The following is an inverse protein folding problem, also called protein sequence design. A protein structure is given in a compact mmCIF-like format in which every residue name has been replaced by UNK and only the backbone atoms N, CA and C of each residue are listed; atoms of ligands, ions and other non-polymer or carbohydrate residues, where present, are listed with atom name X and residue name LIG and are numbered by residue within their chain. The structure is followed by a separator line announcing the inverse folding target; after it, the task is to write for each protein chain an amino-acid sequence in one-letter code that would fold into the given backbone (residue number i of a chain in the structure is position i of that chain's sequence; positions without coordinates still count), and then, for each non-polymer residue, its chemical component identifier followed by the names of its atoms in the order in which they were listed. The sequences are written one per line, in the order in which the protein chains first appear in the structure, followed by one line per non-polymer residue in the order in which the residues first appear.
data_IF_379231747825
#
_entry.id   IF_379231747825
#
_cell.length_a   1.000
_cell.length_b   1.000
_cell.length_c   1.000
_cell.angle_alpha   90.00
_cell.angle_beta   90.00
_cell.angle_gamma   90.00
#
_symmetry.space_group_name_H-M   'P 1'
#
loop_
_entity.id
_entity.type
_entity.pdbx_description
1 polymer ?
#
# COMPACT_ATOMS: atom_id res chain seq x y z
N UNK A 1 20.36 -12.94 6.19
CA UNK A 1 20.43 -12.59 4.70
C UNK A 1 19.07 -11.44 4.86
N UNK A 2 18.02 -12.34 5.05
CA UNK A 2 16.71 -11.21 5.27
C UNK A 2 16.29 -10.04 6.44
N UNK A 3 17.37 -10.11 7.07
CA UNK A 3 16.92 -9.44 8.53
C UNK A 3 17.94 -7.61 7.81
N UNK A 4 18.81 -7.99 6.96
CA UNK A 4 18.79 -6.99 6.24
C UNK A 4 17.95 -6.00 5.49
N UNK A 5 16.81 -6.91 4.83
CA UNK A 5 15.93 -6.22 3.88
C UNK A 5 14.94 -5.79 4.85
N UNK A 6 14.19 -6.02 5.89
CA UNK A 6 13.64 -5.10 6.92
C UNK A 6 14.46 -3.78 7.51
N UNK A 7 15.93 -3.64 7.72
CA UNK A 7 16.77 -2.52 8.05
C UNK A 7 17.23 -1.74 6.82
N UNK A 8 16.62 -2.45 5.53
CA UNK A 8 17.19 -1.49 4.52
C UNK A 8 15.88 -0.47 4.24
N UNK A 9 14.73 -1.42 4.40
CA UNK A 9 13.54 -0.62 4.36
C UNK A 9 13.46 0.12 5.27
N UNK A 10 13.76 0.07 6.64
CA UNK A 10 13.44 0.82 7.54
C UNK A 10 14.40 2.11 7.03
N UNK A 11 15.59 2.47 6.74
CA UNK A 11 16.28 3.54 6.48
C UNK A 11 15.63 3.83 5.65
N UNK A 12 14.88 3.31 4.06
CA UNK A 12 14.18 4.38 3.51
C UNK A 12 13.11 4.89 3.74
N UNK A 13 12.19 4.07 4.32
CA UNK A 13 11.28 4.67 4.97
C UNK A 13 11.69 6.10 6.23
N UNK A 14 12.77 5.85 7.02
CA UNK A 14 12.91 6.91 7.79
C UNK A 14 13.65 8.15 7.01
N UNK A 15 14.53 8.10 5.94
CA UNK A 15 14.70 8.99 4.95
C UNK A 15 13.57 9.78 3.93
N UNK A 16 12.24 8.74 3.90
CA UNK A 16 11.18 9.33 3.35
C UNK A 16 10.41 10.31 4.25
N UNK A 17 10.41 9.86 5.38
CA UNK A 17 9.61 10.59 6.72
C UNK A 17 9.55 12.38 6.56
N UNK A 18 10.96 12.65 6.71
CA UNK A 18 11.00 14.26 6.68
C UNK A 18 10.67 14.92 5.57
N UNK A 19 10.91 14.03 4.65
CA UNK A 19 10.28 14.64 2.81
C UNK A 19 8.58 14.95 2.69
N UNK A 20 8.14 13.62 3.24
CA UNK A 20 6.81 13.81 3.70
C UNK A 20 6.31 15.12 4.74
N UNK A 21 6.41 15.28 5.70
CA UNK A 21 6.66 15.85 6.97
C UNK A 21 6.67 17.75 6.10
N UNK A 22 7.44 17.70 5.81
CA UNK A 22 8.39 18.70 5.03
C UNK A 22 7.08 19.19 3.67
N UNK A 23 6.80 17.92 2.97
CA UNK A 23 6.35 18.59 2.18
C UNK A 23 4.44 18.91 2.37
N UNK A 24 3.86 17.93 3.36
CA UNK A 24 2.18 18.20 4.04
C UNK A 24 2.71 19.27 5.22
N UNK A 25 3.64 19.81 5.93
CA UNK A 25 3.71 21.17 6.70
C UNK A 25 4.17 22.47 5.59
N UNK A 26 5.10 22.78 4.96
CA UNK A 26 5.44 23.39 3.92
C UNK A 26 4.91 24.08 2.72
N UNK A 27 3.93 22.84 2.48
CA UNK A 27 3.12 23.11 1.11
C UNK A 27 2.38 24.60 1.49
N UNK A 28 1.31 24.38 2.51
CA UNK A 28 0.59 26.01 2.39
C UNK A 28 0.84 27.08 2.11
N UNK A 29 2.80 27.20 2.48
CA UNK A 29 3.02 28.34 2.28
C UNK A 29 3.83 28.25 1.08
N UNK A 30 4.64 27.18 0.52
CA UNK A 30 5.25 27.31 -0.64
C UNK A 30 4.68 26.31 -1.46
N UNK A 31 3.67 26.97 -2.53
CA UNK A 31 3.02 26.38 -3.63
C UNK A 31 3.70 25.18 -4.76
N UNK A 32 5.14 25.96 -4.88
CA UNK A 32 6.21 24.97 -5.85
C UNK A 32 6.15 23.46 -5.15
N UNK A 33 6.37 23.17 -3.90
CA UNK A 33 6.34 21.90 -2.87
C UNK A 33 5.04 21.55 -3.47
N UNK A 34 4.34 22.22 -3.73
CA UNK A 34 2.93 20.77 -4.07
C UNK A 34 3.16 20.31 -5.45
N UNK A 35 4.20 20.77 -6.65
CA UNK A 35 4.33 19.66 -7.45
C UNK A 35 5.78 18.31 -6.95
N UNK A 36 5.97 18.25 -5.73
CA UNK A 36 6.75 16.86 -5.43
C UNK A 36 5.74 16.11 -5.18
N UNK A 37 4.67 16.42 -4.93
CA UNK A 37 3.78 15.49 -4.53
C UNK A 37 3.16 14.83 -5.98
N UNK A 38 2.57 14.80 -7.07
CA UNK A 38 2.49 14.56 -8.10
C UNK A 38 3.45 14.08 -8.73
N UNK A 39 4.69 14.64 -8.73
CA UNK A 39 6.07 13.46 -9.07
C UNK A 39 6.03 12.35 -8.27
N UNK A 40 5.77 12.23 -7.06
CA UNK A 40 6.09 11.27 -6.11
C UNK A 40 5.10 10.00 -6.41
N UNK A 41 3.49 10.60 -6.84
CA UNK A 41 2.42 9.88 -7.22
C UNK A 41 3.21 9.13 -8.35
N UNK A 42 3.10 9.61 -9.92
CA UNK A 42 3.68 9.12 -10.82
C UNK A 42 4.53 8.29 -10.78
N UNK A 43 5.54 8.59 -10.60
CA UNK A 43 6.68 7.48 -10.00
C UNK A 43 6.13 6.64 -9.18
N UNK A 44 5.75 6.67 -8.43
CA UNK A 44 4.37 5.16 -7.32
C UNK A 44 3.58 4.36 -8.46
N UNK A 45 3.14 4.94 -9.38
CA UNK A 45 2.15 4.58 -10.07
C UNK A 45 2.90 3.32 -11.43
N UNK A 46 4.07 4.38 -12.16
CA UNK A 46 5.07 4.08 -12.81
C UNK A 46 5.98 2.53 -12.50
N UNK A 47 6.78 2.96 -11.01
CA UNK A 47 7.17 1.67 -10.82
C UNK A 47 6.21 0.78 -9.81
N UNK A 48 4.99 1.10 -9.47
CA UNK A 48 3.83 0.05 -9.24
C UNK A 48 3.40 -0.97 -10.75
N UNK A 49 3.21 -0.04 -11.86
CA UNK A 49 3.32 -1.26 -13.32
C UNK A 49 4.35 -2.17 -13.05
N UNK A 50 5.84 -1.92 -12.57
CA UNK A 50 6.89 -2.66 -12.70
C UNK A 50 7.10 -3.96 -12.03
N UNK A 51 6.92 -3.29 -10.47
CA UNK A 51 7.05 -3.67 -9.10
C UNK A 51 5.87 -3.95 -8.58
N UNK A 52 4.71 -4.16 -8.75
CA UNK A 52 2.89 -4.69 -8.32
C UNK A 52 3.28 -3.62 -7.01
N UNK A 53 2.36 -3.73 -6.35
CA UNK A 53 2.77 -3.16 -4.91
C UNK A 53 3.51 -2.86 -3.99
N UNK A 54 4.88 -3.25 -4.25
CA UNK A 54 6.06 -3.50 -3.63
C UNK A 54 6.78 -1.82 -2.93
N UNK A 55 5.96 -0.76 -4.04
CA UNK A 55 6.70 0.89 -4.20
C UNK A 55 5.64 1.23 -2.81
N UNK A 56 4.19 0.71 -2.61
CA UNK A 56 3.39 1.34 -1.63
C UNK A 56 4.37 0.74 -0.21
N UNK A 57 4.89 -0.39 -0.20
CA UNK A 57 5.45 -1.09 1.14
C UNK A 57 6.80 -0.47 1.32
N UNK A 58 7.55 -0.15 0.49
CA UNK A 58 9.02 0.50 0.64
C UNK A 58 9.30 2.17 0.16
N UNK A 59 8.20 2.17 -0.71
CA UNK A 59 9.45 3.95 -1.11
C UNK A 59 8.10 4.98 -0.86
N UNK A 60 7.16 4.31 -0.49
CA UNK A 60 5.71 5.51 -0.52
C UNK A 60 6.43 6.30 0.69
N UNK A 61 6.67 7.31 0.85
CA UNK A 61 6.40 8.72 1.20
C UNK A 61 5.60 8.65 2.51
N UNK A 62 3.81 8.75 2.41
CA UNK A 62 2.97 8.59 3.24
C UNK A 62 3.06 7.57 3.80
N UNK A 63 3.66 6.40 3.07
CA UNK A 63 3.56 4.86 3.73
C UNK A 63 4.33 5.11 5.12
N UNK A 64 6.22 5.61 4.93
CA UNK A 64 6.27 5.32 5.71
C UNK A 64 6.13 6.47 7.03
N UNK A 65 5.29 7.39 7.20
CA UNK A 65 4.58 8.30 7.42
C UNK A 65 3.94 7.25 8.67
N UNK A 66 2.61 6.59 7.88
CA UNK A 66 1.51 5.64 8.74
C UNK A 66 3.29 4.49 9.62
N UNK A 67 3.73 4.12 8.69
CA UNK A 67 4.23 3.28 9.34
C UNK A 67 5.55 3.29 10.74
N UNK A 68 5.85 4.43 10.52
CA UNK A 68 7.04 5.09 11.91
C UNK A 68 6.23 5.71 12.95
N UNK A 69 5.28 6.56 12.93
CA UNK A 69 5.08 7.46 13.56
C UNK A 69 3.54 6.88 14.03
N UNK A 70 2.79 6.73 13.14
CA UNK A 70 1.26 5.69 13.61
C UNK A 70 1.17 4.28 14.41
N UNK A 71 1.68 3.45 13.67
CA UNK A 71 2.02 2.35 14.29
C UNK A 71 2.58 2.37 15.73
N UNK A 72 2.89 2.98 16.20
CA UNK A 72 3.52 3.23 17.85
C UNK A 72 2.04 3.57 18.65
N UNK A 73 1.45 4.53 17.98
CA UNK A 73 -0.09 5.10 18.22
C UNK A 73 -1.33 4.08 18.38
N UNK A 74 -1.19 3.48 17.12
CA UNK A 74 -2.54 2.91 16.49
C UNK A 74 -2.82 1.61 17.61
N UNK A 75 -4.16 1.07 17.30
CA UNK A 75 -4.84 -0.08 17.99
C UNK A 75 -4.50 -0.51 17.28
N UNK A 76 -3.27 -1.92 17.46
CA UNK A 76 -3.13 -2.92 15.91
C UNK A 76 -4.26 -4.22 15.57
N UNK A 77 -5.29 -3.28 15.86
CA UNK A 77 -7.06 -4.32 15.05
C UNK A 77 -6.79 -4.81 13.75
N UNK A 78 -7.49 -5.58 13.15
CA UNK A 78 -7.74 -6.01 11.96
C UNK A 78 -8.27 -4.95 11.45
N UNK A 79 -7.86 -4.80 9.88
CA UNK A 79 -8.69 -4.08 9.10
C UNK A 79 -10.05 -4.69 8.38
N UNK A 80 -11.31 -4.07 8.72
CA UNK A 80 -12.51 -4.64 8.69
C UNK A 80 -12.69 -4.71 7.03
N UNK A 81 -13.69 -5.68 6.90
CA UNK A 81 -13.45 -6.20 5.25
C UNK A 81 -14.10 -5.11 4.33
N UNK A 82 -15.57 -4.17 4.97
CA UNK A 82 -16.05 -3.18 4.53
C UNK A 82 -14.33 -2.31 3.72
N UNK A 83 -13.52 -2.29 4.09
CA UNK A 83 -12.58 -1.34 3.79
C UNK A 83 -11.48 -2.11 2.26
N UNK A 84 -11.73 -3.01 2.17
CA UNK A 84 -11.19 -4.11 0.87
C UNK A 84 -11.62 -4.53 -0.22
N UNK A 85 -13.24 -4.06 0.09
CA UNK A 85 -14.45 -4.08 -1.01
C UNK A 85 -14.00 -3.20 -2.42
N UNK A 86 -14.01 -3.91 -3.64
CA UNK A 86 -13.38 -2.99 -4.78
C UNK A 86 -14.47 -2.19 -4.75
N UNK A 87 -15.57 -1.83 -4.61
CA UNK A 87 -16.54 -1.17 -4.88
C UNK A 87 -16.29 0.51 -4.23
N UNK A 88 -15.81 0.39 -3.02
CA UNK A 88 -15.42 1.30 -2.28
C UNK A 88 -13.98 2.00 -2.95
N UNK A 89 -12.60 0.90 -2.99
CA UNK A 89 -12.01 1.81 -4.34
C UNK A 89 -11.85 2.25 -5.03
N UNK A 90 -12.73 1.55 -6.06
CA UNK A 90 -13.46 2.35 -7.56
C UNK A 90 -14.18 3.77 -6.94
N UNK A 91 -15.28 3.13 -6.35
CA UNK A 91 -16.12 4.87 -5.78
C UNK A 91 -14.65 6.23 -5.21
N UNK A 92 -13.47 5.67 -4.15
CA UNK A 92 -12.60 6.73 -4.25
C UNK A 92 -11.89 7.01 -5.08
N UNK A 93 -11.44 6.23 -5.91
CA UNK A 93 -10.75 6.63 -7.51
C UNK A 93 -11.25 7.46 -8.04
N UNK A 94 -12.52 7.24 -8.49
CA UNK A 94 -13.59 8.31 -9.12
C UNK A 94 -13.77 9.75 -8.41
N UNK A 95 -13.92 9.91 -7.22
CA UNK A 95 -13.95 10.63 -6.50
C UNK A 95 -12.93 11.34 -6.49
N UNK A 96 -11.41 10.87 -6.16
CA UNK A 96 -10.22 11.74 -6.00
C UNK A 96 -9.86 12.07 -7.55
N UNK A 97 -10.00 11.51 -8.33
CA UNK A 97 -9.62 12.06 -9.51
C UNK A 97 -10.67 13.51 -10.11
N UNK A 98 -12.10 12.84 -9.97
CA UNK A 98 -13.22 13.76 -10.08
C UNK A 98 -12.96 14.95 -9.35
N UNK A 99 -12.81 15.34 -8.11
CA UNK A 99 -12.46 16.00 -7.46
C UNK A 99 -11.23 17.42 -8.32
N UNK A 100 -9.91 16.33 -8.35
CA UNK A 100 -8.87 16.79 -8.57
C UNK A 100 -9.66 17.79 -10.13
N UNK A 101 -9.81 17.19 -11.03
CA UNK A 101 -10.35 17.41 -12.27
C UNK A 101 -11.00 18.86 -12.36
N UNK A 102 -11.83 18.90 -11.72
CA UNK A 102 -13.02 19.49 -11.16
C UNK A 102 -12.47 21.10 -10.49
N UNK A 103 -11.27 20.69 -9.38
CA UNK A 103 -10.54 22.38 -9.15
C UNK A 103 -9.36 22.25 -10.52
N UNK A 104 -8.70 21.90 -11.21
CA UNK A 104 -8.23 22.04 -12.24
C UNK A 104 -9.38 22.75 -12.99
N UNK A 105 -10.08 22.16 -13.62
CA UNK A 105 -11.47 23.02 -14.68
C UNK A 105 -11.93 24.52 -14.11
N UNK A 106 -11.77 24.67 -12.55
CA UNK A 106 -11.99 25.90 -12.08
C UNK A 106 -11.73 27.29 -12.85
N UNK A 107 -9.75 26.72 -12.39
CA UNK A 107 -8.48 27.73 -12.85
C UNK A 107 -7.56 27.09 -13.82
N UNK A 108 -7.94 26.83 -14.98
CA UNK A 108 -7.25 26.16 -15.88
C UNK A 108 -5.32 27.00 -16.49
N UNK A 109 -5.37 28.46 -15.83
CA UNK A 109 -4.37 29.36 -16.30
C UNK A 109 -3.10 29.37 -15.25
N UNK A 110 -3.78 29.06 -13.74
CA UNK A 110 -2.63 29.25 -12.72
C UNK A 110 -1.89 28.32 -12.51
N UNK A 111 -1.31 28.00 -12.71
CA UNK A 111 0.50 26.69 -12.41
C UNK A 111 0.30 26.75 -10.65
N UNK A 112 0.29 27.80 -9.58
CA UNK A 112 0.37 28.12 -8.39
C UNK A 112 -0.90 27.68 -7.50
N UNK A 113 -2.20 27.63 -8.45
CA UNK A 113 -3.41 26.83 -8.09
C UNK A 113 -3.14 25.51 -8.43
N UNK A 114 -2.85 24.93 -9.08
CA UNK A 114 -2.38 23.60 -9.47
C UNK A 114 -1.68 22.66 -8.36
N UNK A 115 -0.63 23.56 -8.09
CA UNK A 115 0.62 23.00 -6.68
C UNK A 115 -0.66 23.02 -5.20
N UNK A 116 -1.32 24.11 -4.86
CA UNK A 116 -2.17 23.96 -4.34
C UNK A 116 -3.16 22.85 -4.16
N UNK A 117 -3.66 22.76 -5.30
CA UNK A 117 -4.93 21.50 -5.32
C UNK A 117 -4.37 20.19 -4.74
N UNK A 118 -3.38 19.86 -5.59
CA UNK A 118 -2.29 18.54 -5.20
C UNK A 118 -2.08 18.68 -3.76
N UNK A 119 -1.49 19.75 -3.26
CA UNK A 119 -1.13 19.25 -1.70
C UNK A 119 -2.46 19.35 -0.75
N UNK A 120 -3.61 19.87 -1.10
CA UNK A 120 -4.83 19.97 -0.48
C UNK A 120 -5.21 18.49 0.00
N UNK A 121 -5.27 18.22 -1.65
CA UNK A 121 -6.09 16.88 -1.75
C UNK A 121 -5.34 15.44 -0.53
N UNK A 122 -4.06 15.52 -1.34
CA UNK A 122 -2.74 15.36 -0.47
C UNK A 122 -2.89 15.41 1.58
N UNK A 123 -2.94 16.46 2.05
CA UNK A 123 -3.25 17.01 2.98
C UNK A 123 -4.56 16.43 3.67
N UNK A 124 -5.81 16.71 2.75
CA UNK A 124 -6.95 16.06 3.76
C UNK A 124 -7.26 14.85 3.72
N UNK A 125 -6.39 14.05 2.80
CA UNK A 125 -6.57 13.07 2.42
C UNK A 125 -5.52 12.29 3.99
N UNK A 126 -4.47 12.73 3.98
CA UNK A 126 -3.44 12.28 4.98
C UNK A 126 -4.01 12.69 6.52
N UNK A 127 -4.84 13.56 6.93
CA UNK A 127 -5.40 13.55 7.79
C UNK A 127 -6.76 12.88 7.82
N UNK A 128 -7.50 12.16 7.18
CA UNK A 128 -8.20 11.11 6.79
C UNK A 128 -7.57 10.18 7.41
N UNK A 129 -6.32 9.21 6.75
CA UNK A 129 -5.78 8.41 6.99
C UNK A 129 -5.28 8.40 8.82
N UNK A 130 -5.06 9.43 9.19
CA UNK A 130 -4.26 9.84 10.23
C UNK A 130 -5.77 8.80 11.03
N UNK A 131 -6.53 9.86 10.93
CA UNK A 131 -8.24 9.48 11.93
C UNK A 131 -8.14 7.47 11.77
N UNK A 132 -8.55 7.37 10.76
CA UNK A 132 -8.66 5.73 9.97
C UNK A 132 -7.71 5.07 11.07
N UNK A 133 -6.72 5.59 11.40
CA UNK A 133 -4.90 5.03 11.47
C UNK A 133 -5.28 4.71 12.78
N UNK A 134 -5.66 5.94 13.83
CA UNK A 134 -6.02 5.76 15.12
C UNK A 134 -6.99 4.42 15.82
N UNK A 135 -7.96 4.88 14.80
CA UNK A 135 -9.90 4.19 15.59
C UNK A 135 -9.03 2.58 14.93
N UNK A 136 -8.89 1.98 13.65
CA UNK A 136 -8.76 0.61 13.29
C UNK A 136 -7.28 -0.08 13.05
N UNK A 137 -6.42 0.93 12.17
CA UNK A 137 -4.89 0.49 12.17
C UNK A 137 -4.64 1.42 10.85
N UNK A 138 -3.00 1.25 11.30
CA UNK A 138 -2.50 2.48 10.52
C UNK A 138 -2.14 2.54 9.32
N UNK A 139 -2.55 1.33 8.79
CA UNK A 139 -2.47 1.24 7.16
C UNK A 139 -4.01 0.49 6.70
N UNK A 140 -5.00 1.45 7.68
CA UNK A 140 -6.50 1.03 6.63
C UNK A 140 -6.34 2.32 5.67
N UNK A 141 -5.85 3.04 5.75
CA UNK A 141 -5.57 4.01 4.22
C UNK A 141 -5.34 3.18 2.99
N UNK A 142 -4.31 2.81 3.37
CA UNK A 142 -3.76 1.90 1.64
C UNK A 142 -4.40 0.64 1.44
N UNK A 143 -5.57 0.06 2.10
CA UNK A 143 -6.17 -0.82 1.80
C UNK A 143 -7.06 -0.52 0.27
N UNK A 144 -7.73 0.71 0.34
CA UNK A 144 -8.31 1.50 -0.80
C UNK A 144 -7.75 2.67 -1.47
N UNK A 145 -6.53 3.33 -1.55
CA UNK A 145 -5.59 4.11 -1.61
C UNK A 145 -5.88 3.80 -3.14
N UNK A 146 -6.21 5.48 -4.11
CA UNK A 146 -6.42 5.08 -5.27
C UNK A 146 -4.79 4.53 -6.48
N UNK A 147 -3.44 4.89 -5.65
CA UNK A 147 -2.20 4.57 -6.37
C UNK A 147 -2.00 2.74 -5.39
N UNK A 148 -2.42 2.57 -4.61
CA UNK A 148 -2.36 1.55 -4.31
C UNK A 148 -3.42 0.16 -5.36
N UNK A 149 -4.69 1.09 -5.54
CA UNK A 149 -5.45 0.14 -6.28
C UNK A 149 -4.94 -0.31 -7.64
N UNK A 150 -4.20 1.05 -8.00
CA UNK A 150 -4.02 0.86 -9.44
C UNK A 150 -2.64 -0.17 -9.42
N UNK A 151 -1.60 -0.12 -8.56
CA UNK A 151 -1.16 -1.28 -8.44
C UNK A 151 -0.90 -2.25 -8.46
N UNK A 152 -2.16 -2.84 -7.97
CA UNK A 152 -2.77 -4.00 -7.47
C UNK A 152 -3.57 -4.65 -9.18
N UNK A 153 -4.03 -3.62 -9.24
CA UNK A 153 -4.45 -3.71 -10.72
C UNK A 153 -3.63 -4.40 -11.74
N UNK A 154 -2.93 -3.45 -11.99
CA UNK A 154 -1.86 -3.67 -13.09
C UNK A 154 -0.48 -4.24 -12.77
N UNK A 155 0.20 -4.38 -11.73
CA UNK A 155 0.88 -4.88 -11.21
C UNK A 155 1.08 -6.55 -10.13
N UNK A 156 -0.27 -6.45 -9.65
CA UNK A 156 -0.58 -7.45 -8.66
C UNK A 156 -0.08 -8.68 -8.82
N UNK A 157 -0.20 -9.25 -9.92
CA UNK A 157 -0.06 -10.72 -10.40
C UNK A 157 1.41 -11.18 -10.88
N UNK A 158 2.35 -10.16 -10.68
CA UNK A 158 3.76 -9.97 -11.13
C UNK A 158 4.95 -10.38 -10.63
N UNK A 159 4.15 -10.96 -9.32
CA UNK A 159 5.28 -11.36 -7.93
C UNK A 159 4.45 -11.44 -6.81
N UNK A 160 4.53 -13.10 -6.48
CA UNK A 160 3.80 -13.71 -5.50
C UNK A 160 4.76 -13.84 -4.11
N UNK A 161 3.99 -14.06 -2.93
CA UNK A 161 4.76 -14.71 -2.12
C UNK A 161 4.70 -16.36 -1.96
N UNK A 162 5.43 -16.80 -2.32
CA UNK A 162 5.51 -18.70 -1.56
C UNK A 162 5.94 -18.99 -0.34
N UNK A 163 5.26 -20.14 0.42
CA UNK A 163 5.33 -19.94 1.35
C UNK A 163 5.36 -21.71 1.03
N UNK A 164 6.63 -22.41 1.86
CA UNK A 164 6.36 -24.06 1.47
C UNK A 164 5.88 -24.22 2.61
N UNK A 165 4.54 -25.24 2.61
CA UNK A 165 3.31 -25.41 3.73
C UNK A 165 4.29 -26.39 4.28
N UNK A 166 4.86 -27.70 3.99
CA UNK A 166 5.23 -29.01 4.67
C UNK A 166 6.24 -28.01 5.87
N UNK A 167 7.11 -27.25 5.93
CA UNK A 167 7.62 -26.76 6.69
C UNK A 167 6.84 -25.79 7.82
N UNK A 168 5.86 -25.60 7.17
CA UNK A 168 5.04 -24.32 8.43
C UNK A 168 4.44 -25.04 9.60
N UNK A 169 5.02 -24.55 10.24
CA UNK A 169 4.44 -24.55 11.76
C UNK A 169 3.39 -24.29 12.52
N UNK A 170 2.52 -23.52 11.65
CA UNK A 170 1.29 -22.95 11.90
C UNK A 170 1.40 -21.81 12.92
N UNK A 171 2.63 -20.92 13.05
CA UNK A 171 2.80 -20.35 14.50
C UNK A 171 2.00 -18.94 14.38
N UNK A 172 1.42 -18.76 13.06
CA UNK A 172 1.03 -17.38 12.74
C UNK A 172 1.34 -15.73 13.37
N UNK A 173 3.07 -16.02 13.13
CA UNK A 173 3.78 -14.68 12.95
C UNK A 173 3.70 -13.89 12.29
N UNK A 174 3.58 -14.48 11.30
CA UNK A 174 3.71 -13.94 9.98
C UNK A 174 2.46 -12.76 9.74
N UNK A 175 1.11 -13.30 9.99
CA UNK A 175 0.17 -12.45 10.15
C UNK A 175 0.28 -11.68 11.12
N UNK A 176 0.50 -11.72 12.14
CA UNK A 176 0.81 -10.51 13.73
C UNK A 176 1.53 -9.26 12.87
N UNK A 177 2.64 -9.75 12.05
CA UNK A 177 4.19 -8.71 11.62
C UNK A 177 3.11 -8.40 10.76
N UNK A 178 2.20 -9.08 10.27
CA UNK A 178 1.87 -8.01 8.37
C UNK A 178 0.73 -6.72 8.62
N UNK A 179 1.58 -5.61 7.88
CA UNK A 179 1.10 -4.40 8.07
C UNK A 179 -0.61 -4.10 7.72
N UNK A 180 -0.79 -4.82 6.54
CA UNK A 180 -1.71 -5.04 5.79
C UNK A 180 -2.98 -6.29 6.86
N UNK A 181 -2.37 -6.67 7.97
CA UNK A 181 -3.47 -7.89 8.17
C UNK A 181 -4.08 -8.97 7.43
N UNK A 182 -2.75 -9.56 6.34
CA UNK A 182 -3.54 -10.62 5.40
C UNK A 182 -3.27 -11.91 6.05
N UNK A 183 -4.15 -12.90 6.16
CA UNK A 183 -4.30 -13.97 6.51
C UNK A 183 -3.23 -15.03 5.55
N UNK A 184 -1.96 -15.34 5.97
CA UNK A 184 -0.72 -15.56 5.53
C UNK A 184 -0.47 -17.37 5.41
N UNK A 185 -0.55 -17.73 6.92
CA UNK A 185 -0.74 -19.15 7.42
C UNK A 185 -1.99 -19.82 7.07
N UNK A 186 -2.93 -19.15 7.87
CA UNK A 186 -4.46 -19.85 7.39
C UNK A 186 -5.11 -19.55 6.20
N UNK A 187 -4.58 -19.10 5.28
CA UNK A 187 -5.31 -19.16 4.07
C UNK A 187 -4.90 -20.74 3.19
N UNK A 188 -5.82 -21.06 2.52
CA UNK A 188 -6.01 -22.60 2.31
C UNK A 188 -5.31 -22.73 0.29
N UNK A 189 -5.77 -21.66 0.25
CA UNK A 189 -4.83 -21.42 -1.66
C UNK A 189 -3.48 -21.84 -1.84
N UNK A 190 -3.24 -23.09 -2.36
CA UNK A 190 -1.84 -23.11 -2.16
C UNK A 190 -0.04 -22.84 -2.08
N UNK A 191 0.75 -23.41 -2.47
CA UNK A 191 2.42 -22.50 -2.16
C UNK A 191 1.93 -20.92 -2.43
N UNK A 192 1.31 -20.60 -2.72
CA UNK A 192 1.21 -19.30 -3.28
C UNK A 192 0.41 -18.42 -2.55
N UNK A 193 1.06 -17.33 -2.26
CA UNK A 193 -0.18 -16.39 -1.74
C UNK A 193 -0.38 -15.18 -2.84
N UNK A 194 -1.73 -15.60 -3.34
CA UNK A 194 -2.34 -14.31 -4.62
C UNK A 194 -3.48 -12.94 -3.80
N UNK A 195 -2.88 -12.87 -3.00
CA UNK A 195 -3.51 -11.58 -2.46
C UNK A 195 -3.65 -10.78 -2.84
N UNK A 196 -3.86 -9.58 -3.54
CA UNK A 196 -4.11 -8.62 -3.88
C UNK A 196 -3.37 -7.44 -3.19
N UNK A 197 -3.73 -7.69 -2.00
CA UNK A 197 -3.38 -6.54 -0.60
C UNK A 197 -1.64 -6.56 -0.19
N UNK A 198 -0.84 -7.55 -1.10
CA UNK A 198 0.01 -7.82 -0.38
C UNK A 198 1.48 -6.23 -0.82
N UNK A 199 1.27 -5.53 -0.34
CA UNK A 199 2.26 -4.80 0.12
C UNK A 199 4.03 -4.95 -0.42
N UNK A 200 4.18 -6.64 -0.36
CA UNK A 200 5.47 -6.74 -0.44
C UNK A 200 6.57 -6.42 0.09
N UNK A 201 6.19 -6.20 1.17
CA UNK A 201 7.18 -5.21 2.42
C UNK A 201 8.34 -6.39 2.88
N UNK A 202 7.63 -7.90 2.56
CA UNK A 202 8.74 -9.10 3.19
C UNK A 202 8.98 -8.64 4.85
N UNK A 203 8.41 -8.52 5.63
CA UNK A 203 8.47 -8.64 6.87
C UNK A 203 8.12 -9.79 7.72
N UNK A 204 7.23 -10.71 6.83
CA UNK A 204 6.31 -11.89 7.21
C UNK A 204 7.94 -12.71 7.66
N UNK A 205 8.37 -12.10 5.74
CA UNK A 205 9.73 -13.75 5.54
C UNK A 205 10.91 -13.38 6.75
N UNK A 206 10.79 -11.66 7.14
CA UNK A 206 12.31 -11.49 7.91
C UNK A 206 11.87 -11.99 9.44
N UNK A 207 10.51 -12.04 9.82
CA UNK A 207 10.15 -12.63 11.29
C UNK A 207 9.56 -14.07 11.17
N UNK A 208 9.89 -15.17 10.20
CA UNK A 208 9.88 -16.50 10.52
C UNK A 208 11.13 -17.29 11.07
N UNK A 209 10.81 -17.90 12.19
CA UNK A 209 11.85 -18.80 12.24
C UNK A 209 12.40 -19.57 11.55
N UNK A 210 11.61 -20.51 11.00
CA UNK A 210 11.63 -21.66 9.69
C UNK A 210 12.30 -21.23 8.11
N UNK A 211 12.40 -19.74 8.13
CA UNK A 211 12.97 -19.02 6.33
C UNK A 211 12.13 -19.74 5.47
N UNK A 212 10.88 -20.19 5.69
CA UNK A 212 9.75 -20.46 4.71
C UNK A 212 9.28 -20.18 3.25
N UNK A 213 9.01 -18.74 3.65
CA UNK A 213 8.61 -17.82 2.83
C UNK A 213 9.65 -17.01 1.64
N UNK A 214 9.46 -16.89 0.45
CA UNK A 214 10.22 -16.33 -0.23
C UNK A 214 9.15 -15.36 -1.56
N UNK A 215 9.76 -14.54 -2.27
CA UNK A 215 9.31 -13.64 -3.03
C UNK A 215 9.87 -14.11 -4.55
N UNK A 216 8.83 -14.61 -5.21
CA UNK A 216 8.97 -15.25 -6.51
C UNK A 216 8.64 -14.39 -7.55
N UNK A 217 9.01 -14.18 -8.76
CA UNK A 217 8.81 -13.69 -9.66
C UNK A 217 7.54 -14.51 -10.58
N UNK A 218 6.59 -14.41 -10.99
CA UNK A 218 5.31 -14.86 -11.47
C UNK A 218 5.59 -15.74 -12.88
N UNK A 219 6.50 -15.33 -13.56
CA UNK A 219 7.32 -15.42 -14.93
C UNK A 219 7.47 -17.20 -15.27
N UNK A 220 7.72 -17.99 -14.05
CA UNK A 220 7.88 -19.19 -14.47
C UNK A 220 6.62 -20.11 -13.66
N UNK A 221 5.65 -19.38 -13.30
CA UNK A 221 4.44 -20.82 -13.26
C UNK A 221 3.42 -19.37 -13.19
N UNK A 222 2.10 -19.97 -15.07
CA UNK A 222 1.58 -18.83 -15.41
C UNK A 222 -0.27 -19.16 -15.04
N UNK A 223 -0.34 -19.83 -14.26
CA UNK A 223 -1.70 -20.33 -13.98
C UNK A 223 -2.28 -20.24 -12.74
N UNK A 224 -1.58 -20.21 -11.65
CA UNK A 224 -1.87 -20.19 -9.86
C UNK A 224 -2.57 -18.81 -9.56
N UNK A 225 -2.45 -17.76 -10.09
CA UNK A 225 -2.84 -16.71 -9.74
C UNK A 225 -4.17 -15.96 -10.44
N UNK A 226 -4.32 -16.47 -11.56
CA UNK A 226 -5.14 -15.97 -12.72
C UNK A 226 -6.13 -16.24 -12.72
N UNK A 227 -6.68 -17.40 -12.25
CA UNK A 227 -7.71 -18.11 -12.32
C UNK A 227 -9.07 -17.86 -10.98
N UNK A 228 -8.36 -17.79 -9.69
CA UNK A 228 -8.79 -17.36 -8.58
C UNK A 228 -9.74 -16.11 -8.91
N UNK A 229 -9.91 -14.62 -9.85
CA UNK A 229 -10.24 -13.47 -10.25
C UNK A 229 -11.84 -13.63 -9.97
N UNK A 230 -12.32 -14.39 -10.71
CA UNK A 230 -13.95 -14.18 -10.84
C UNK A 230 -14.84 -15.22 -10.15
N UNK A 231 -14.13 -16.41 -9.35
CA UNK A 231 -15.01 -17.27 -8.69
C UNK A 231 -14.29 -16.81 -6.67
N UNK A 232 -13.85 -15.95 -6.93
CA UNK A 232 -14.26 -15.80 -5.09
C UNK A 232 -14.90 -14.97 -4.85
N UNK A 233 -14.85 -13.69 -5.98
CA UNK A 233 -16.27 -12.57 -5.53
C UNK A 233 -17.73 -13.12 -5.77
N UNK A 234 -17.66 -14.84 -6.10
CA UNK A 234 -19.36 -15.13 -6.21
C UNK A 234 -19.48 -16.02 -4.89
N UNK A 235 -18.30 -16.37 -4.13
CA UNK A 235 -18.53 -17.11 -2.89
C UNK A 235 -18.26 -16.93 -1.63
N UNK A 236 -18.13 -15.29 -1.68
CA UNK A 236 -18.44 -14.19 -0.93
C UNK A 236 -19.46 -13.48 -0.40
N UNK A 237 -20.47 -14.32 -0.91
CA UNK A 237 -22.12 -13.56 -1.02
C UNK A 237 -22.64 -14.57 -0.16
#
# INVERSE_FOLDING_TARGET
MRRNISLRRARIQWALLPIFLIAAGLGWKYHWLGFVVPIAMIMGMVGGVMRGRYVCGNLCPRGAFLDRLLARISPKKEIPAFFRNPYLRAFMFVFLIGMLAFQISRDPGNIMHWGFSFWLICFVTSVLAIMLGILFHYRTWCSFCPIGSFGALLGGHKRALSIEREKCTGCLLCEKVCPMTLKVASQNSGNLICNRDCIQCLECASHCPKNILSLIKTSQEKESCAEESPLQEALQR
#
